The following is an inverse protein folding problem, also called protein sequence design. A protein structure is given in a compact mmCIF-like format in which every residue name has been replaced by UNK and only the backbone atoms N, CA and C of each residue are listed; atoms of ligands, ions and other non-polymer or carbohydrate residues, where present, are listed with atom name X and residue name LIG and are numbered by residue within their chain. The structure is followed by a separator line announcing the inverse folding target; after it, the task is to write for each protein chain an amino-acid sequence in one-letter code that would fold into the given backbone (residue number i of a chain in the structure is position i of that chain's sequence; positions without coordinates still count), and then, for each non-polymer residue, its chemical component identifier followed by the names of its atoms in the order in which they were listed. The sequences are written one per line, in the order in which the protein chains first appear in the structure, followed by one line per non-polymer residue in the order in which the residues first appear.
data_IF_919910744826
#
_entry.id   IF_919910744826
#
_cell.length_a   1.000
_cell.length_b   1.000
_cell.length_c   1.000
_cell.angle_alpha   90.00
_cell.angle_beta   90.00
_cell.angle_gamma   90.00
#
_symmetry.space_group_name_H-M   'P 1'
#
loop_
_entity.id
_entity.type
_entity.pdbx_description
1 polymer ?
#
# COMPACT_ATOMS: atom_id res chain seq x y z
N UNK A 1 -46.81 15.65 -2.71
CA UNK A 1 -45.48 15.44 -2.00
C UNK A 1 -45.01 16.64 -1.00
N UNK A 2 -44.92 16.44 0.49
CA UNK A 2 -44.44 17.91 0.94
C UNK A 2 -43.26 18.08 0.57
N UNK A 3 -42.79 19.19 0.66
CA UNK A 3 -40.92 19.33 0.32
C UNK A 3 -40.14 18.66 1.34
N UNK A 4 -40.54 18.55 2.73
CA UNK A 4 -40.03 17.89 4.41
C UNK A 4 -40.08 16.54 3.71
N UNK A 5 -40.99 15.92 3.13
CA UNK A 5 -40.67 14.31 2.79
C UNK A 5 -39.30 13.90 1.55
N UNK A 6 -39.53 15.07 0.64
CA UNK A 6 -38.23 15.18 -0.46
C UNK A 6 -36.78 15.40 0.27
N UNK A 7 -36.87 16.19 1.46
CA UNK A 7 -35.75 16.31 1.49
C UNK A 7 -35.48 15.08 2.52
N UNK A 8 -36.24 14.41 3.87
CA UNK A 8 -36.01 13.05 4.12
C UNK A 8 -35.54 11.93 2.95
N UNK A 9 -36.09 11.96 2.09
CA UNK A 9 -35.92 10.77 1.07
C UNK A 9 -34.37 11.12 0.32
N UNK A 10 -34.15 11.82 0.29
CA UNK A 10 -32.67 12.82 -0.15
C UNK A 10 -31.35 12.53 0.33
N UNK A 11 -31.94 12.90 1.96
CA UNK A 11 -31.14 12.26 3.22
C UNK A 11 -30.52 10.61 3.56
N UNK A 12 -31.89 10.29 2.75
CA UNK A 12 -31.70 8.90 3.29
C UNK A 12 -31.09 7.97 1.90
N UNK A 13 -31.75 8.68 0.74
CA UNK A 13 -30.85 8.27 -0.39
C UNK A 13 -29.18 8.78 -0.05
N UNK A 14 -28.71 9.38 0.10
CA UNK A 14 -27.59 10.18 0.56
C UNK A 14 -27.02 9.42 1.59
N UNK A 15 -27.04 9.35 2.56
CA UNK A 15 -26.91 8.22 3.45
C UNK A 15 -26.66 6.78 3.45
N UNK A 16 -27.67 5.48 2.50
CA UNK A 16 -27.20 5.14 1.81
C UNK A 16 -26.01 4.67 0.37
N UNK A 17 -25.86 5.90 -0.03
CA UNK A 17 -24.78 6.37 -0.82
C UNK A 17 -23.44 6.18 -0.41
N UNK A 18 -23.58 6.99 0.85
CA UNK A 18 -21.85 7.02 0.91
C UNK A 18 -21.57 5.91 2.37
N UNK A 19 -22.79 5.09 2.20
CA UNK A 19 -22.19 3.77 3.36
C UNK A 19 -21.86 2.58 2.18
N UNK A 20 -23.41 2.67 1.15
CA UNK A 20 -22.57 1.46 0.21
C UNK A 20 -20.98 2.06 -0.51
N UNK A 21 -20.52 3.37 -0.65
CA UNK A 21 -19.45 3.86 -1.27
C UNK A 21 -18.37 3.48 -0.05
N UNK A 22 -18.14 3.50 1.37
CA UNK A 22 -17.40 2.99 2.15
C UNK A 22 -17.34 1.51 2.21
N UNK A 23 -18.28 0.71 1.58
CA UNK A 23 -18.04 -0.67 1.86
C UNK A 23 -17.83 -1.15 1.09
N UNK A 24 -18.01 -0.49 -0.46
CA UNK A 24 -17.23 -1.19 -1.94
C UNK A 24 -15.48 -0.55 -1.67
N UNK A 25 -15.16 0.92 -0.96
CA UNK A 25 -13.90 1.26 -0.91
C UNK A 25 -13.10 -0.02 0.16
N UNK A 26 -13.56 -0.18 1.36
CA UNK A 26 -13.27 -1.19 2.20
C UNK A 26 -13.04 -2.76 1.65
N UNK A 27 -13.70 -3.29 1.02
CA UNK A 27 -13.43 -4.53 -0.26
C UNK A 27 -12.34 -4.51 -1.19
N UNK A 28 -12.35 -3.03 -1.79
CA UNK A 28 -11.47 -3.43 -2.91
C UNK A 28 -9.97 -2.97 -2.01
N UNK A 29 -9.63 -2.26 -1.15
CA UNK A 29 -8.51 -2.53 -0.22
C UNK A 29 -7.94 -3.66 0.01
N UNK A 30 -9.36 -4.52 0.85
CA UNK A 30 -8.88 -5.94 1.15
C UNK A 30 -8.38 -7.22 0.12
N UNK A 31 -9.31 -6.67 -1.25
CA UNK A 31 -9.12 -7.53 -2.53
C UNK A 31 -7.36 -7.23 -2.54
N UNK A 32 -7.03 -5.99 -2.97
CA UNK A 32 -5.69 -5.48 -3.26
C UNK A 32 -4.82 -6.03 -1.80
N UNK A 33 -4.65 -6.00 -0.72
CA UNK A 33 -4.23 -6.44 0.12
C UNK A 33 -4.05 -7.91 0.19
N UNK A 34 -4.91 -8.30 -0.26
CA UNK A 34 -4.87 -9.33 -0.31
C UNK A 34 -4.10 -10.55 -1.32
N UNK A 35 -4.07 -9.54 -2.65
CA UNK A 35 -2.82 -10.02 -4.10
C UNK A 35 -1.53 -9.35 -3.49
N UNK A 36 -1.04 -9.02 -2.37
CA UNK A 36 0.11 -8.30 -1.78
C UNK A 36 0.37 -9.29 -1.13
N UNK A 37 -0.15 -10.14 -0.54
CA UNK A 37 0.51 -11.14 0.54
C UNK A 37 0.62 -12.41 -0.33
N UNK A 38 -0.72 -12.41 -0.83
CA UNK A 38 -0.40 -13.70 -2.06
C UNK A 38 0.97 -13.62 -2.88
N UNK A 39 1.49 -12.53 -3.37
CA UNK A 39 3.07 -12.13 -3.70
C UNK A 39 3.48 -12.12 -3.10
N UNK A 40 3.88 -11.71 -1.73
CA UNK A 40 4.77 -11.98 -0.76
C UNK A 40 5.12 -13.68 -0.71
N UNK A 41 3.92 -14.23 -0.28
CA UNK A 41 4.26 -16.09 0.01
C UNK A 41 4.26 -16.64 -1.15
N UNK A 42 4.10 -16.25 -2.43
CA UNK A 42 5.06 -16.73 -3.68
C UNK A 42 6.16 -16.64 -3.88
N UNK A 43 6.65 -15.04 -3.24
CA UNK A 43 8.29 -14.83 -3.07
C UNK A 43 9.00 -15.58 -2.65
N UNK A 44 8.17 -15.74 -1.29
CA UNK A 44 8.67 -16.78 -0.14
C UNK A 44 9.15 -18.02 -0.38
N UNK A 45 7.85 -18.67 -0.98
CA UNK A 45 8.30 -19.78 -1.52
C UNK A 45 9.09 -20.04 -2.32
N UNK A 46 9.10 -19.15 -3.33
CA UNK A 46 10.54 -19.14 -4.15
C UNK A 46 11.76 -19.51 -3.65
N UNK A 47 11.89 -18.59 -2.73
CA UNK A 47 13.34 -18.32 -1.78
C UNK A 47 13.50 -19.17 -1.29
N UNK A 48 12.49 -19.94 -0.45
CA UNK A 48 12.73 -21.02 0.64
C UNK A 48 13.18 -22.71 -0.39
N UNK A 49 12.39 -22.77 -1.42
CA UNK A 49 12.78 -23.93 -2.68
C UNK A 49 14.19 -23.64 -2.89
N UNK A 50 14.65 -22.43 -3.11
CA UNK A 50 15.88 -21.90 -3.72
C UNK A 50 16.84 -21.73 -2.67
N UNK A 51 16.99 -22.26 -1.45
CA UNK A 51 18.04 -21.68 -0.47
C UNK A 51 17.85 -20.79 -0.59
N UNK A 52 17.54 -19.43 -0.76
CA UNK A 52 17.81 -18.07 -0.61
C UNK A 52 17.25 -17.49 0.65
N UNK A 53 17.41 -17.81 1.94
CA UNK A 53 17.33 -17.54 2.99
C UNK A 53 18.32 -17.72 3.96
N UNK A 54 18.41 -16.74 5.56
CA UNK A 54 19.04 -16.60 5.98
C UNK A 54 18.98 -17.45 6.85
N UNK A 55 19.95 -18.38 7.64
CA UNK A 55 20.29 -19.06 8.83
C UNK A 55 20.47 -18.40 10.26
N UNK A 56 19.45 -18.62 11.18
CA UNK A 56 19.81 -18.02 12.57
C UNK A 56 19.43 -19.44 13.46
N UNK A 57 20.39 -19.61 14.21
CA UNK A 57 20.73 -21.27 15.19
C UNK A 57 19.88 -21.90 14.75
N UNK A 58 18.51 -21.71 15.33
CA UNK A 58 17.67 -23.16 14.65
C UNK A 58 16.05 -22.72 13.97
N UNK A 59 15.99 -21.48 13.34
CA UNK A 59 15.29 -20.35 12.51
C UNK A 59 15.93 -20.26 10.88
N UNK A 60 15.08 -20.55 10.03
CA UNK A 60 15.22 -19.79 8.69
C UNK A 60 14.13 -18.11 8.72
N UNK A 61 14.89 -17.22 8.25
CA UNK A 61 14.72 -15.55 8.26
C UNK A 61 14.51 -15.72 5.93
N UNK A 62 13.27 -15.18 5.60
CA UNK A 62 13.21 -14.75 4.39
C UNK A 62 13.37 -13.32 4.72
N UNK A 63 13.75 -12.41 4.35
CA UNK A 63 14.19 -11.34 3.55
C UNK A 63 13.26 -10.32 2.45
N UNK A 64 12.60 -9.51 2.56
CA UNK A 64 12.34 -9.26 0.81
C UNK A 64 11.40 -7.52 0.66
N UNK A 65 11.21 -7.21 -0.49
CA UNK A 65 10.62 -6.13 0.00
C UNK A 65 9.30 -6.06 -1.40
N UNK A 66 8.27 -5.98 -0.94
CA UNK A 66 6.69 -5.70 -1.68
C UNK A 66 6.98 -4.86 -2.25
N UNK A 67 7.26 -4.62 -3.91
CA UNK A 67 6.63 -3.12 -4.57
C UNK A 67 5.34 -2.82 -4.63
N UNK A 68 4.83 -1.97 -4.40
CA UNK A 68 3.49 -1.64 -5.04
C UNK A 68 3.58 -1.01 -6.41
N UNK A 69 2.40 -0.96 -7.15
CA UNK A 69 2.25 -0.35 -8.16
C UNK A 69 0.70 0.53 -8.42
N UNK A 70 1.52 1.50 -8.40
CA UNK A 70 0.45 2.87 -8.69
C UNK A 70 -0.67 2.84 -8.98
N UNK A 71 -0.79 1.86 -10.35
CA UNK A 71 -2.23 1.90 -11.07
C UNK A 71 -3.17 0.90 -10.27
N UNK A 72 -2.47 0.50 -9.32
CA UNK A 72 -3.78 -0.16 -8.46
C UNK A 72 -4.69 0.44 -7.42
N UNK A 73 -3.92 1.67 -7.52
CA UNK A 73 -4.59 2.92 -6.58
C UNK A 73 -5.24 3.98 -7.88
N UNK A 74 -5.00 4.27 -9.09
CA UNK A 74 -5.49 5.29 -9.52
C UNK A 74 -6.64 4.80 -10.30
N UNK A 75 -7.67 4.06 -9.78
CA UNK A 75 -8.59 3.66 -10.53
C UNK A 75 -10.00 4.56 -9.39
N UNK A 76 -10.85 5.38 -10.69
CA UNK A 76 -11.61 5.95 -9.98
C UNK A 76 -12.92 5.25 -9.46
N UNK A 77 -13.26 5.62 -8.25
CA UNK A 77 -14.81 4.72 -7.27
C UNK A 77 -15.63 5.38 -8.39
N UNK A 78 -16.08 6.31 -8.79
CA UNK A 78 -16.89 6.70 -10.32
C UNK A 78 -15.76 7.59 -11.29
N UNK A 79 -16.53 7.11 -12.43
CA UNK A 79 -16.32 8.00 -13.66
C UNK A 79 -16.00 9.00 -13.69
N UNK A 80 -16.43 9.84 -13.05
CA UNK A 80 -16.66 11.41 -12.47
C UNK A 80 -15.34 11.95 -11.29
N UNK A 81 -14.43 11.15 -11.07
CA UNK A 81 -13.48 11.37 -10.29
C UNK A 81 -12.49 11.20 -10.78
N UNK A 82 -11.42 12.79 -10.15
CA UNK A 82 -10.11 12.97 -10.73
C UNK A 82 -9.34 11.76 -10.21
N UNK A 83 -8.20 11.20 -11.11
CA UNK A 83 -7.21 10.07 -10.80
C UNK A 83 -6.34 10.70 -9.85
N UNK A 84 -6.07 10.44 -8.10
CA UNK A 84 -5.47 10.54 -7.16
C UNK A 84 -4.74 9.45 -7.38
N UNK A 85 -2.84 10.07 -7.12
CA UNK A 85 -1.99 9.30 -6.80
C UNK A 85 -1.76 9.56 -5.33
N UNK A 86 -1.35 8.09 -4.83
CA UNK A 86 -0.62 8.52 -3.57
C UNK A 86 -0.06 9.14 -2.98
N UNK A 87 0.89 9.17 -3.13
CA UNK A 87 1.93 10.26 -3.19
C UNK A 87 2.02 11.69 -3.88
N UNK A 88 2.73 12.51 -3.46
CA UNK A 88 2.80 13.78 -3.94
C UNK A 88 4.09 14.01 -3.45
N UNK A 89 4.62 14.95 -4.66
CA UNK A 89 6.31 15.28 -5.30
C UNK A 89 6.04 16.69 -5.10
N UNK A 90 6.66 17.04 -3.88
CA UNK A 90 6.66 18.86 -3.52
C UNK A 90 8.14 19.21 -3.74
N UNK A 91 8.46 19.71 -4.81
CA UNK A 91 10.23 20.31 -5.22
C UNK A 91 11.12 18.76 -5.11
N UNK A 92 11.28 18.56 -3.72
CA UNK A 92 12.34 17.14 -3.12
C UNK A 92 11.62 16.56 -2.13
N UNK A 93 10.57 17.34 -1.77
CA UNK A 93 10.06 15.92 -0.58
C UNK A 93 8.95 15.60 -1.36
N UNK A 94 8.95 14.07 -0.93
CA UNK A 94 7.77 13.00 -1.26
C UNK A 94 7.07 12.47 -0.12
N UNK A 95 5.82 12.38 -0.38
CA UNK A 95 5.11 12.63 1.20
C UNK A 95 3.79 11.40 0.39
N UNK A 96 3.63 11.12 1.49
CA UNK A 96 1.65 10.13 1.13
C UNK A 96 0.86 10.99 0.87
N UNK A 97 -0.23 10.92 -0.16
CA UNK A 97 -1.16 12.12 -0.55
C UNK A 97 -2.40 11.86 1.05
N UNK A 98 -2.34 12.61 1.88
CA UNK A 98 -3.36 12.41 2.70
C UNK A 98 -5.36 12.42 2.12
N UNK A 99 -5.51 12.92 0.94
CA UNK A 99 -6.59 12.77 0.51
C UNK A 99 -6.81 11.44 -0.12
N UNK A 100 -5.60 10.27 -0.18
CA UNK A 100 -6.18 8.81 -0.88
C UNK A 100 -6.76 8.13 0.33
N UNK A 101 -8.13 7.59 0.19
CA UNK A 101 -8.57 6.99 1.46
C UNK A 101 -8.36 5.98 0.95
N UNK A 102 -8.55 5.30 -0.29
CA UNK A 102 -8.32 3.53 -0.78
C UNK A 102 -7.03 3.48 -0.10
N UNK A 103 -6.09 3.99 0.25
CA UNK A 103 -4.93 3.70 0.52
C UNK A 103 -4.46 3.57 2.01
N UNK A 104 -5.39 4.76 2.58
CA UNK A 104 -5.48 4.75 4.01
C UNK A 104 -5.98 3.36 4.04
N UNK A 105 -7.01 2.63 3.81
CA UNK A 105 -7.69 1.76 4.06
C UNK A 105 -6.71 0.35 3.50
N UNK A 106 -6.37 0.57 2.46
CA UNK A 106 -5.54 -0.46 2.43
C UNK A 106 -4.30 -0.64 3.46
N UNK A 107 -3.59 0.21 3.27
CA UNK A 107 -2.46 0.35 4.94
C UNK A 107 -3.00 -0.62 6.21
N UNK A 108 -4.14 -0.33 6.48
CA UNK A 108 -5.17 -0.99 7.74
C UNK A 108 -5.66 -2.61 7.00
N UNK A 109 -5.95 -2.79 6.12
CA UNK A 109 -6.13 -4.05 5.69
C UNK A 109 -5.21 -5.02 5.28
N UNK A 110 -3.53 -4.03 5.07
CA UNK A 110 -2.70 -5.03 4.46
C UNK A 110 -1.99 -5.44 5.88
N UNK A 111 -1.94 -4.41 6.95
CA UNK A 111 -1.07 -4.89 8.15
C UNK A 111 -1.77 -6.41 8.74
N UNK A 112 -2.86 -6.25 8.96
CA UNK A 112 -3.88 -7.07 9.52
C UNK A 112 -3.68 -8.65 8.72
N UNK A 113 -3.69 -8.24 7.71
CA UNK A 113 -3.32 -9.87 6.67
C UNK A 113 -2.16 -10.41 6.86
N UNK A 114 -0.88 -9.40 6.85
CA UNK A 114 0.26 -9.72 7.10
C UNK A 114 0.52 -10.51 8.37
N UNK A 115 -0.39 -9.20 9.84
CA UNK A 115 -0.25 -10.27 11.03
C UNK A 115 -0.67 -11.48 10.98
N UNK A 116 -2.25 -11.59 10.36
CA UNK A 116 -2.88 -13.04 10.15
C UNK A 116 -2.09 -14.33 9.86
N UNK A 117 -1.02 -14.15 8.58
CA UNK A 117 0.20 -14.60 7.97
C UNK A 117 1.39 -15.23 8.59
N UNK A 118 1.41 -14.27 10.34
CA UNK A 118 2.62 -13.93 10.84
C UNK A 118 3.99 -13.57 9.86
N UNK A 119 3.43 -12.84 8.58
CA UNK A 119 4.62 -11.67 8.07
C UNK A 119 4.34 -10.03 8.38
N UNK A 120 5.94 -10.37 8.89
CA UNK A 120 6.80 -8.95 9.59
C UNK A 120 6.41 -7.80 8.47
N UNK A 121 5.59 -7.33 8.62
CA UNK A 121 5.69 -6.31 7.34
C UNK A 121 5.78 -4.98 8.19
N UNK A 122 7.40 -3.98 7.69
CA UNK A 122 7.39 -2.68 7.99
C UNK A 122 6.66 -1.33 7.39
N UNK A 123 6.88 -0.70 8.13
CA UNK A 123 6.07 0.98 7.51
C UNK A 123 6.49 1.18 5.87
N UNK A 124 5.34 1.34 5.46
CA UNK A 124 5.73 1.74 3.97
C UNK A 124 6.93 2.85 3.63
N UNK A 125 7.63 2.40 2.59
CA UNK A 125 8.84 2.88 2.50
C UNK A 125 8.99 2.88 0.70
N UNK A 126 10.28 4.08 0.45
CA UNK A 126 10.69 4.28 -0.53
C UNK A 126 11.70 3.04 -0.78
N UNK A 127 12.13 2.66 -1.78
CA UNK A 127 13.36 2.19 -2.04
C UNK A 127 13.81 3.12 -2.86
N UNK A 128 15.51 3.19 -2.58
CA UNK A 128 16.17 4.36 -3.13
C UNK A 128 17.44 3.56 -3.78
N UNK A 129 17.71 3.99 -5.19
CA UNK A 129 19.16 3.18 -5.45
C UNK A 129 19.86 4.50 -5.50
N UNK A 130 21.18 4.22 -4.99
CA UNK A 130 22.40 5.34 -4.77
C UNK A 130 23.62 5.06 -5.95
N UNK A 131 23.97 6.08 -6.41
CA UNK A 131 25.14 6.26 -7.23
C UNK A 131 25.85 5.06 -7.57
N UNK A 132 26.11 3.98 -6.83
CA UNK A 132 27.12 2.59 -7.27
C UNK A 132 26.00 1.57 -6.97
N UNK A 133 24.74 1.62 -6.67
CA UNK A 133 23.90 0.54 -7.45
C UNK A 133 23.30 0.31 -6.14
N UNK A 134 23.36 0.40 -5.08
CA UNK A 134 23.03 0.20 -3.83
C UNK A 134 21.81 0.28 -3.09
N UNK A 135 21.17 -0.51 -2.58
CA UNK A 135 19.22 -0.22 -2.13
C UNK A 135 19.37 -0.12 -0.92
N UNK A 136 18.64 1.14 -0.39
CA UNK A 136 18.53 1.42 0.91
C UNK A 136 16.47 2.17 1.16
N UNK A 137 16.30 2.06 1.90
CA UNK A 137 14.72 2.00 2.14
C UNK A 137 14.84 3.66 2.84
N UNK A 138 14.11 4.36 2.88
CA UNK A 138 13.43 5.76 3.67
C UNK A 138 12.17 5.39 3.44
N UNK A 139 11.83 5.89 4.71
CA UNK A 139 10.24 6.18 5.60
C UNK A 139 9.78 7.37 5.10
N UNK A 140 8.70 7.24 4.82
CA UNK A 140 7.68 8.78 4.84
C UNK A 140 7.28 9.67 5.72
N UNK A 141 7.65 11.25 5.63
CA UNK A 141 7.78 12.03 4.36
C UNK A 141 9.24 12.13 4.09
N UNK A 142 9.96 12.06 3.35
CA UNK A 142 11.50 12.19 2.84
C UNK A 142 11.59 12.97 2.24
N UNK A 143 12.88 13.27 2.10
CA UNK A 143 13.73 14.72 1.18
C UNK A 143 15.18 13.60 0.51
N UNK A 144 14.88 13.74 -0.66
CA UNK A 144 16.32 13.41 -1.60
C UNK A 144 17.64 14.24 -1.20
N UNK A 145 18.56 13.52 -0.53
CA UNK A 145 19.38 14.30 0.04
C UNK A 145 20.36 14.48 -1.25
N UNK A 146 20.55 13.72 -2.60
CA UNK A 146 20.69 14.40 -3.77
C UNK A 146 20.23 14.08 -5.28
N UNK A 147 19.57 14.35 -5.16
CA UNK A 147 18.19 13.97 -6.50
C UNK A 147 18.96 13.94 -7.72
N UNK A 148 20.20 14.26 -7.95
CA UNK A 148 21.05 13.81 -9.37
C UNK A 148 21.69 12.46 -9.65
N UNK A 149 21.75 11.95 -7.85
CA UNK A 149 22.67 10.88 -8.00
C UNK A 149 21.54 9.68 -7.57
N UNK A 150 20.55 10.01 -6.58
CA UNK A 150 19.69 8.92 -5.68
C UNK A 150 18.46 8.98 -6.79
N UNK A 151 17.84 8.17 -6.94
CA UNK A 151 16.80 7.48 -7.83
C UNK A 151 15.68 6.58 -7.38
N UNK A 152 14.84 6.94 -7.01
CA UNK A 152 13.22 6.07 -6.31
C UNK A 152 13.24 4.67 -7.66
N UNK A 153 13.41 3.69 -6.77
CA UNK A 153 13.57 2.47 -7.60
C UNK A 153 11.39 2.35 -7.51
N UNK A 154 10.90 1.78 -6.32
CA UNK A 154 10.00 1.39 -6.13
C UNK A 154 9.43 2.29 -4.52
N UNK A 155 7.86 1.79 -4.22
CA UNK A 155 7.22 2.04 -3.30
C UNK A 155 6.49 1.28 -2.58
N UNK A 156 6.73 0.54 -1.57
CA UNK A 156 6.41 -0.57 -1.02
C UNK A 156 6.65 -0.54 0.59
N UNK A 157 7.00 -2.11 0.92
CA UNK A 157 6.93 -3.03 2.40
C UNK A 157 8.23 -3.70 2.04
N UNK A 158 9.01 -3.21 3.13
CA UNK A 158 10.24 -4.57 3.53
C UNK A 158 9.50 -5.25 4.50
N UNK A 159 10.05 -6.54 3.77
CA UNK A 159 8.92 -7.99 4.87
C UNK A 159 10.33 -8.61 5.44
N UNK A 160 9.63 -9.38 6.37
CA UNK A 160 10.33 -10.67 7.17
C UNK A 160 9.27 -12.20 7.30
N UNK A 161 9.45 -12.98 7.19
CA UNK A 161 9.53 -14.38 7.18
C UNK A 161 10.39 -14.98 8.08
N UNK A 162 9.70 -15.20 9.37
CA UNK A 162 10.38 -16.63 10.57
C UNK A 162 9.95 -17.83 10.16
N UNK A 163 10.74 -18.74 9.85
CA UNK A 163 10.46 -20.35 9.85
C UNK A 163 10.74 -21.60 10.45
#
# INVERSE_FOLDING_TARGET
MQFIDQLREEIRLHGDMETDFRSRRYHQAQNLAGKYVDMIEEEARIAARSGNYERLENRALISGFIALNEKDFDAPFVTTERRKKFMRHKQYIIELDPDNELFEVFLSAFRRLCEAENIICHPFQAQISDKDGNLFYHTLPMTLRNPKKEKIVAYGFPYQIEF
#
